data_IF_155033898324
#
_entry.id   IF_155033898324
#
_cell.length_a   1.000
_cell.length_b   1.000
_cell.length_c   1.000
_cell.angle_alpha   90.00
_cell.angle_beta   90.00
_cell.angle_gamma   90.00
#
_symmetry.space_group_name_H-M   'P 1'
#
loop_
_entity.id
_entity.type
_entity.pdbx_description
1 polymer ?
#
# COMPACT_ATOMS: atom_id res chain seq x y z
N UNK A 1 -72.44 -9.88 33.63
CA UNK A 1 -71.69 -8.75 32.68
C UNK A 1 -70.41 -8.84 31.80
N UNK A 2 -71.29 -8.17 30.66
CA UNK A 2 -70.36 -6.96 30.49
C UNK A 2 -68.69 -7.29 29.51
N UNK A 3 -68.14 -6.83 28.40
CA UNK A 3 -68.94 -6.51 27.25
C UNK A 3 -67.73 -5.99 26.56
N UNK A 4 -67.27 -6.19 25.15
CA UNK A 4 -66.99 -5.58 23.93
C UNK A 4 -65.11 -5.92 24.10
N UNK A 5 -64.67 -6.19 22.87
CA UNK A 5 -64.56 -6.19 21.01
C UNK A 5 -63.17 -5.60 20.67
N UNK A 6 -63.26 -5.69 19.22
CA UNK A 6 -62.39 -5.65 18.56
C UNK A 6 -61.57 -6.90 18.12
N UNK A 7 -61.60 -7.46 16.86
CA UNK A 7 -61.83 -7.07 15.13
C UNK A 7 -60.15 -6.44 14.77
N UNK A 8 -59.98 -6.62 13.66
CA UNK A 8 -58.83 -6.33 12.60
C UNK A 8 -58.03 -8.06 13.11
N UNK A 9 -57.62 -8.88 11.85
CA UNK A 9 -57.93 -8.77 10.63
C UNK A 9 -56.71 -8.48 9.98
N UNK A 10 -55.77 -9.31 8.75
CA UNK A 10 -55.97 -10.51 8.65
C UNK A 10 -54.63 -10.55 7.64
N UNK A 11 -54.08 -11.79 6.78
CA UNK A 11 -53.55 -11.84 5.82
C UNK A 11 -51.59 -11.98 5.86
N UNK A 12 -51.10 -13.11 6.21
CA UNK A 12 -50.80 -14.47 5.61
C UNK A 12 -50.31 -14.36 4.67
N UNK A 13 -49.10 -14.99 4.43
CA UNK A 13 -48.62 -15.68 3.48
C UNK A 13 -47.41 -15.79 2.32
N UNK A 14 -46.41 -16.52 1.95
CA UNK A 14 -45.95 -16.30 1.02
C UNK A 14 -44.00 -16.30 1.67
N UNK A 15 -44.00 -17.30 1.85
CA UNK A 15 -42.20 -18.05 1.62
C UNK A 15 -41.26 -18.55 0.14
N UNK A 16 -40.20 -18.28 0.06
CA UNK A 16 -39.49 -18.25 -1.37
C UNK A 16 -38.62 -18.32 -1.37
N UNK A 17 -37.70 -19.56 -0.84
CA UNK A 17 -35.79 -19.96 -0.62
C UNK A 17 -35.63 -19.95 -2.33
N UNK A 18 -34.31 -19.64 -2.52
CA UNK A 18 -33.60 -19.49 -3.44
C UNK A 18 -32.61 -18.74 -4.80
N UNK A 19 -31.37 -18.88 -4.93
CA UNK A 19 -30.49 -18.43 -5.71
C UNK A 19 -29.71 -17.69 -5.11
N UNK A 20 -28.16 -18.65 -5.62
CA UNK A 20 -27.12 -18.41 -6.00
C UNK A 20 -26.75 -17.23 -7.03
N UNK A 21 -25.69 -16.48 -7.10
CA UNK A 21 -24.42 -16.17 -8.21
C UNK A 21 -24.87 -14.61 -8.65
N UNK A 22 -23.17 -14.04 -8.74
CA UNK A 22 -22.84 -12.74 -10.12
C UNK A 22 -22.94 -11.49 -9.11
N UNK A 23 -21.43 -11.08 -9.49
CA UNK A 23 -21.84 -9.60 -10.07
C UNK A 23 -20.63 -8.71 -9.16
N UNK A 24 -19.91 -9.13 -8.47
CA UNK A 24 -18.97 -8.03 -7.52
C UNK A 24 -18.26 -6.66 -7.95
N UNK A 25 -18.81 -6.41 -8.66
CA UNK A 25 -18.65 -4.83 -9.04
C UNK A 25 -19.66 -3.55 -8.34
N UNK A 26 -20.18 -3.68 -7.92
CA UNK A 26 -21.65 -2.22 -7.30
C UNK A 26 -21.03 -2.02 -6.04
N UNK A 27 -20.53 -2.47 -5.52
CA UNK A 27 -20.09 -2.15 -4.29
C UNK A 27 -18.78 -0.40 -3.87
N UNK A 28 -18.14 -0.76 -5.02
CA UNK A 28 -17.33 0.56 -4.69
C UNK A 28 -17.45 1.62 -5.39
N UNK A 29 -18.10 1.27 -6.92
CA UNK A 29 -18.90 2.41 -7.07
C UNK A 29 -19.78 3.54 -6.87
N UNK A 30 -21.17 2.63 -5.79
CA UNK A 30 -21.86 2.95 -5.09
C UNK A 30 -21.05 3.93 -3.82
N UNK A 31 -20.43 3.20 -3.11
CA UNK A 31 -19.44 4.12 -2.26
C UNK A 31 -18.80 5.81 -2.97
N UNK A 32 -17.98 5.45 -3.71
CA UNK A 32 -17.64 6.22 -4.59
C UNK A 32 -18.58 7.69 -4.45
N UNK A 33 -20.11 7.42 -5.07
CA UNK A 33 -20.83 8.63 -5.51
C UNK A 33 -21.52 8.49 -4.14
N UNK A 34 -21.72 7.96 -3.58
CA UNK A 34 -22.24 8.63 -1.84
C UNK A 34 -21.16 9.39 -1.09
N UNK A 35 -20.32 8.74 -1.44
CA UNK A 35 -18.83 9.92 -0.68
C UNK A 35 -19.00 11.39 -1.58
N UNK A 36 -19.61 11.59 -2.27
CA UNK A 36 -19.94 13.11 -2.90
C UNK A 36 -21.03 13.50 -2.54
N UNK A 37 -22.17 12.83 -2.64
CA UNK A 37 -23.83 13.09 -1.68
C UNK A 37 -23.32 13.31 0.28
N UNK A 38 -22.34 12.75 0.58
CA UNK A 38 -22.04 13.53 2.01
C UNK A 38 -21.37 14.21 2.09
N UNK A 39 -20.18 14.64 1.18
CA UNK A 39 -19.21 15.05 1.48
C UNK A 39 -18.31 14.72 2.19
N UNK A 40 -17.28 13.52 2.10
CA UNK A 40 -16.51 12.12 2.64
C UNK A 40 -15.38 12.59 2.02
N UNK A 41 -15.12 13.71 2.01
CA UNK A 41 -13.49 14.06 1.24
C UNK A 41 -12.34 13.31 1.51
N UNK A 42 -11.91 12.27 2.87
CA UNK A 42 -11.26 11.40 2.55
C UNK A 42 -11.27 10.47 1.66
N UNK A 43 -12.56 10.06 1.48
CA UNK A 43 -12.76 8.67 0.71
C UNK A 43 -12.88 9.06 -0.64
N UNK A 44 -13.47 10.51 -0.80
CA UNK A 44 -13.63 10.43 -2.49
C UNK A 44 -12.21 11.39 -2.77
N UNK A 45 -11.12 11.88 -2.20
CA UNK A 45 -9.81 12.25 -2.75
C UNK A 45 -9.24 11.07 -2.95
N UNK A 46 -9.24 9.63 -1.80
CA UNK A 46 -8.48 8.59 -2.20
C UNK A 46 -9.21 8.16 -3.08
N UNK A 47 -10.77 7.92 -3.74
CA UNK A 47 -10.98 7.00 -4.76
C UNK A 47 -10.51 7.96 -6.55
N UNK A 48 -10.68 9.21 -6.45
CA UNK A 48 -9.93 9.79 -7.29
C UNK A 48 -8.38 9.70 -7.66
N UNK A 49 -7.33 9.37 -6.56
CA UNK A 49 -5.66 9.11 -6.61
C UNK A 49 -5.71 7.98 -6.81
N UNK A 50 -6.36 6.84 -6.27
CA UNK A 50 -5.70 5.13 -6.28
C UNK A 50 -7.37 4.63 -6.66
N UNK A 51 -8.24 4.94 -7.06
CA UNK A 51 -9.37 3.90 -7.46
C UNK A 51 -9.77 3.95 -8.66
N UNK A 52 -9.07 4.80 -9.33
CA UNK A 52 -9.48 4.96 -10.74
C UNK A 52 -10.43 5.34 -11.44
N UNK A 53 -11.37 6.46 -10.09
CA UNK A 53 -12.16 7.12 -11.04
C UNK A 53 -11.49 8.73 -11.42
N UNK A 54 -12.85 8.96 -12.38
CA UNK A 54 -12.48 10.56 -13.26
C UNK A 54 -13.68 11.29 -12.81
N UNK A 55 -13.24 13.23 -12.60
CA UNK A 55 -14.21 13.89 -12.77
C UNK A 55 -14.85 13.66 -13.24
N UNK A 56 -14.72 13.05 -14.60
CA UNK A 56 -15.85 13.44 -15.70
C UNK A 56 -16.51 11.87 -16.36
N UNK A 57 -16.12 10.62 -15.71
CA UNK A 57 -16.21 9.09 -15.96
C UNK A 57 -16.39 8.62 -14.20
N UNK A 58 -17.14 7.75 -13.87
CA UNK A 58 -18.10 7.05 -14.14
C UNK A 58 -19.49 7.59 -14.03
N UNK A 59 -20.53 6.83 -14.48
CA UNK A 59 -21.81 7.26 -14.44
C UNK A 59 -22.65 7.06 -13.36
N UNK A 60 -23.42 7.56 -12.51
CA UNK A 60 -24.26 6.93 -11.52
C UNK A 60 -24.93 5.98 -12.05
N UNK A 61 -26.44 5.87 -11.13
CA UNK A 61 -27.43 4.78 -11.94
C UNK A 61 -28.16 6.04 -12.94
N UNK A 62 -28.11 7.21 -12.66
CA UNK A 62 -28.76 8.50 -13.55
C UNK A 62 -27.92 8.94 -14.47
N UNK A 63 -26.81 8.34 -14.50
CA UNK A 63 -25.65 8.58 -15.77
C UNK A 63 -25.44 10.18 -15.87
N UNK A 64 -24.92 10.80 -14.61
CA UNK A 64 -24.83 11.89 -14.14
C UNK A 64 -22.91 11.75 -13.53
N UNK A 65 -21.95 12.52 -14.24
CA UNK A 65 -20.94 12.90 -13.82
C UNK A 65 -20.51 13.12 -12.70
N UNK A 66 -19.05 12.86 -12.16
CA UNK A 66 -18.62 13.00 -10.46
C UNK A 66 -19.17 14.94 -10.20
N UNK A 67 -18.63 15.61 -11.39
CA UNK A 67 -18.20 17.08 -11.39
C UNK A 67 -19.37 17.34 -11.66
N UNK A 68 -20.89 17.05 -12.28
CA UNK A 68 -21.76 17.79 -12.55
C UNK A 68 -22.94 17.08 -11.37
N UNK A 69 -22.64 16.38 -10.49
CA UNK A 69 -23.84 15.03 -9.02
C UNK A 69 -22.80 16.43 -8.30
N UNK A 70 -21.82 16.59 -8.06
CA UNK A 70 -21.43 17.59 -6.72
C UNK A 70 -21.72 19.19 -7.04
N UNK A 71 -22.16 19.36 -8.00
CA UNK A 71 -22.92 20.89 -8.61
C UNK A 71 -24.26 20.50 -7.97
N UNK A 72 -25.02 19.54 -8.55
CA UNK A 72 -26.25 18.87 -8.67
C UNK A 72 -26.74 19.26 -7.18
N UNK A 73 -26.02 18.79 -6.07
CA UNK A 73 -26.06 18.69 -4.72
C UNK A 73 -25.82 19.51 -4.23
N UNK A 74 -25.13 20.55 -4.35
CA UNK A 74 -24.35 21.76 -4.27
C UNK A 74 -23.38 21.26 -2.66
N UNK A 75 -22.92 20.37 -3.43
CA UNK A 75 -21.87 20.03 -2.70
C UNK A 75 -19.83 21.18 -2.46
N UNK A 76 -20.00 21.95 -1.92
CA UNK A 76 -19.09 22.91 -2.03
C UNK A 76 -17.61 22.04 -2.04
N UNK A 77 -17.39 21.21 -0.72
CA UNK A 77 -15.93 20.06 -0.75
C UNK A 77 -16.03 19.13 -1.32
N UNK A 78 -17.04 18.64 -2.20
CA UNK A 78 -17.14 17.71 -2.88
C UNK A 78 -16.37 18.20 -4.65
N UNK A 79 -17.06 19.25 -4.28
CA UNK A 79 -16.60 19.98 -6.39
C UNK A 79 -15.26 20.88 -6.16
N UNK A 80 -14.77 21.13 -4.93
CA UNK A 80 -13.11 21.66 -5.02
C UNK A 80 -12.35 20.07 -4.48
N UNK A 81 -12.53 19.01 -4.15
CA UNK A 81 -11.61 17.64 -4.27
C UNK A 81 -11.78 17.47 -5.79
N UNK A 82 -12.73 17.74 -6.06
CA UNK A 82 -13.01 17.53 -7.90
C UNK A 82 -12.09 18.30 -8.73
N UNK A 83 -12.22 19.79 -8.52
CA UNK A 83 -11.32 20.37 -9.41
C UNK A 83 -10.04 20.52 -8.76
N UNK A 84 -9.80 19.85 -7.83
CA UNK A 84 -7.84 19.98 -7.11
C UNK A 84 -7.40 18.51 -8.28
N UNK A 85 -8.19 17.82 -8.36
CA UNK A 85 -8.08 16.69 -9.18
C UNK A 85 -7.98 16.76 -10.74
N UNK A 86 -8.73 17.96 -11.16
CA UNK A 86 -8.34 18.19 -12.40
C UNK A 86 -7.31 19.08 -12.60
N UNK A 87 -6.61 20.01 -11.77
CA UNK A 87 -5.69 20.75 -12.04
C UNK A 87 -4.22 19.84 -12.10
N UNK A 88 -4.53 18.93 -10.95
CA UNK A 88 -3.33 17.91 -11.24
C UNK A 88 -2.96 17.33 -12.48
N UNK A 89 -4.44 16.60 -12.97
CA UNK A 89 -4.15 16.26 -14.45
C UNK A 89 -3.77 16.97 -15.66
N UNK A 90 -3.71 18.32 -15.01
CA UNK A 90 -3.42 19.32 -16.35
C UNK A 90 -4.22 19.35 -17.52
N UNK A 91 -5.36 18.70 -17.45
CA UNK A 91 -6.65 19.19 -18.40
C UNK A 91 -7.80 19.96 -18.70
N UNK A 92 -7.18 21.05 -18.81
CA UNK A 92 -8.66 22.03 -18.88
C UNK A 92 -9.68 22.36 -19.49
N UNK A 93 -9.61 21.08 -20.05
CA UNK A 93 -10.68 20.67 -21.29
C UNK A 93 -12.01 19.59 -20.27
N UNK A 94 -11.58 19.20 -18.99
CA UNK A 94 -11.99 18.65 -18.17
C UNK A 94 -13.28 19.65 -17.26
N UNK A 95 -13.01 20.58 -17.24
CA UNK A 95 -13.90 21.70 -16.34
C UNK A 95 -15.31 22.07 -17.53
N UNK A 96 -15.00 21.71 -19.11
CA UNK A 96 -15.60 22.26 -19.91
C UNK A 96 -16.75 21.36 -20.05
N UNK A 97 -16.86 19.84 -19.61
CA UNK A 97 -17.67 18.83 -19.72
C UNK A 97 -19.10 18.78 -19.80
N UNK A 98 -19.62 18.38 -20.70
CA UNK A 98 -21.32 18.58 -21.12
C UNK A 98 -22.33 17.23 -20.54
N UNK A 99 -22.76 17.38 -19.62
CA UNK A 99 -23.59 16.21 -18.90
C UNK A 99 -24.08 15.85 -20.46
N UNK A 100 -24.61 14.05 -19.94
CA UNK A 100 -25.35 13.70 -21.60
C UNK A 100 -26.70 14.13 -21.22
N UNK A 101 -27.54 13.91 -20.14
CA UNK A 101 -29.04 14.57 -19.97
C UNK A 101 -29.31 15.85 -20.54
N UNK A 102 -28.33 17.16 -20.06
CA UNK A 102 -29.46 17.72 -20.32
C UNK A 102 -28.09 19.09 -21.37
N UNK A 103 -26.95 18.56 -21.66
CA UNK A 103 -25.46 18.91 -22.34
C UNK A 103 -25.13 20.49 -21.59
N UNK A 104 -25.37 20.48 -20.73
CA UNK A 104 -24.53 21.78 -19.90
C UNK A 104 -23.21 21.71 -19.38
N UNK A 105 -22.48 22.65 -19.08
CA UNK A 105 -21.64 22.64 -18.42
C UNK A 105 -21.47 22.57 -17.07
N UNK A 106 -20.75 22.38 -16.40
CA UNK A 106 -20.68 22.46 -14.80
C UNK A 106 -21.35 23.88 -14.16
N UNK A 107 -20.66 24.77 -15.01
CA UNK A 107 -21.09 26.68 -14.63
C UNK A 107 -22.25 26.52 -14.75
N UNK A 108 -22.71 26.05 -16.38
CA UNK A 108 -24.15 26.48 -16.55
C UNK A 108 -25.37 25.86 -15.66
N UNK A 109 -24.66 24.49 -15.56
CA UNK A 109 -26.15 24.08 -14.04
C UNK A 109 -25.85 24.76 -12.94
N UNK A 110 -24.72 25.38 -12.45
CA UNK A 110 -24.46 25.91 -11.33
C UNK A 110 -25.09 27.22 -11.48
N UNK A 111 -25.43 28.18 -12.50
CA UNK A 111 -26.03 29.19 -12.63
C UNK A 111 -27.64 28.63 -13.01
N UNK A 112 -27.78 27.53 -13.42
CA UNK A 112 -29.26 27.12 -13.43
C UNK A 112 -30.06 27.04 -12.07
N UNK A 113 -28.84 26.40 -11.28
CA UNK A 113 -29.57 26.00 -9.61
C UNK A 113 -29.03 27.25 -8.91
N UNK A 114 -28.94 28.65 -9.69
CA UNK A 114 -28.90 29.72 -8.32
C UNK A 114 -27.61 29.54 -7.44
N UNK A 115 -26.39 28.98 -7.72
CA UNK A 115 -25.77 28.39 -7.04
C UNK A 115 -24.10 28.91 -6.83
N UNK A 116 -24.43 30.15 -5.94
CA UNK A 116 -23.53 30.98 -6.04
C UNK A 116 -21.91 30.61 -5.92
N UNK A 117 -22.09 30.13 -4.73
CA UNK A 117 -20.16 29.56 -4.15
C UNK A 117 -19.99 28.83 -5.66
N UNK A 118 -20.53 27.98 -5.97
CA UNK A 118 -20.25 27.11 -7.49
C UNK A 118 -19.61 27.86 -8.15
N UNK A 119 -20.66 28.95 -8.81
CA UNK A 119 -20.05 29.58 -9.57
C UNK A 119 -18.72 30.15 -9.40
N UNK A 120 -18.58 30.75 -8.26
CA UNK A 120 -17.30 31.72 -7.84
C UNK A 120 -16.08 30.50 -8.23
N UNK A 121 -16.49 29.38 -7.14
CA UNK A 121 -14.73 28.31 -7.40
C UNK A 121 -14.74 27.91 -9.36
N UNK A 122 -16.23 28.06 -9.85
CA UNK A 122 -15.93 27.13 -11.36
C UNK A 122 -15.01 28.41 -12.00
N UNK A 123 -15.38 29.81 -11.93
CA UNK A 123 -14.66 30.90 -12.73
C UNK A 123 -13.27 30.80 -12.22
N UNK A 124 -13.03 31.04 -10.88
CA UNK A 124 -11.99 30.27 -10.21
C UNK A 124 -10.69 29.65 -10.92
N UNK A 125 -11.14 28.88 -11.32
CA UNK A 125 -10.92 27.26 -11.93
C UNK A 125 -11.16 26.80 -13.75
N UNK A 126 -11.13 28.50 -14.05
CA UNK A 126 -11.14 28.27 -15.32
C UNK A 126 -12.23 27.86 -16.53
N UNK A 127 -13.47 27.66 -15.79
CA UNK A 127 -14.48 27.58 -16.35
C UNK A 127 -15.37 28.69 -17.41
N UNK A 128 -15.18 28.56 -18.64
CA UNK A 128 -15.63 29.41 -19.71
C UNK A 128 -17.26 30.06 -19.54
N UNK A 129 -17.19 31.33 -19.41
CA UNK A 129 -18.29 32.33 -19.37
C UNK A 129 -19.20 32.43 -21.04
N UNK A 130 -18.27 32.23 -21.87
CA UNK A 130 -19.01 32.01 -23.31
C UNK A 130 -19.85 31.15 -23.62
N UNK A 131 -19.49 29.95 -22.93
CA UNK A 131 -19.55 28.42 -23.69
C UNK A 131 -21.29 28.66 -23.94
N UNK A 132 -22.62 27.99 -24.78
CA UNK A 132 -23.44 28.45 -25.09
C UNK A 132 -24.21 26.76 -24.23
N UNK A 133 -25.69 26.52 -24.44
CA UNK A 133 -26.32 25.39 -24.32
C UNK A 133 -26.74 24.98 -25.28
N UNK A 134 -27.48 23.97 -25.69
CA UNK A 134 -28.53 23.85 -26.97
C UNK A 134 -28.92 25.16 -27.52
N UNK A 135 -29.59 25.70 -26.96
CA UNK A 135 -30.22 26.79 -27.34
C UNK A 135 -29.79 27.93 -26.94
N UNK A 136 -28.72 28.37 -27.50
CA UNK A 136 -27.54 29.38 -27.49
C UNK A 136 -27.80 30.37 -26.22
N UNK A 137 -27.76 30.22 -25.04
CA UNK A 137 -28.21 30.48 -23.99
C UNK A 137 -26.59 30.30 -23.58
N UNK A 138 -26.16 31.63 -23.19
CA UNK A 138 -24.93 31.84 -21.98
C UNK A 138 -25.14 31.99 -20.49
N UNK A 139 -23.93 31.05 -19.63
CA UNK A 139 -24.13 30.56 -18.03
C UNK A 139 -24.67 32.12 -17.66
N UNK A 140 -24.55 33.62 -17.81
CA UNK A 140 -25.51 34.63 -17.70
C UNK A 140 -26.31 34.54 -17.56
N UNK A 141 -27.02 34.16 -19.16
CA UNK A 141 -28.39 34.12 -19.46
C UNK A 141 -29.49 33.18 -18.50
N UNK A 142 -28.41 32.25 -18.73
CA UNK A 142 -29.35 31.02 -18.14
C UNK A 142 -29.48 31.93 -16.12
N UNK A 143 -28.08 32.02 -15.81
CA UNK A 143 -28.52 32.63 -14.51
C UNK A 143 -29.86 33.73 -14.38
N UNK A 144 -30.00 34.52 -14.98
CA UNK A 144 -30.55 35.64 -15.25
C UNK A 144 -32.51 34.69 -15.10
N UNK A 145 -32.24 33.69 -16.05
CA UNK A 145 -33.65 32.78 -15.90
C UNK A 145 -33.53 31.85 -14.66
N UNK A 146 -32.77 32.06 -13.84
CA UNK A 146 -32.88 31.44 -12.65
C UNK A 146 -33.19 31.55 -11.58
N UNK A 147 -34.37 30.94 -10.73
CA UNK A 147 -34.85 31.25 -9.42
C UNK A 147 -33.55 31.59 -8.36
N UNK A 148 -33.38 32.63 -7.81
CA UNK A 148 -32.36 33.00 -6.96
C UNK A 148 -30.40 33.09 -7.52
N UNK A 149 -31.11 33.43 -9.05
CA UNK A 149 -29.77 33.28 -10.42
C UNK A 149 -28.78 34.96 -9.74
N UNK A 150 -29.67 36.18 -9.19
CA UNK A 150 -29.56 37.40 -8.90
C UNK A 150 -27.84 38.05 -8.96
N UNK A 151 -27.28 37.08 -7.83
CA UNK A 151 -25.91 36.67 -7.40
C UNK A 151 -24.92 35.66 -8.64
N UNK A 152 -25.45 35.22 -8.98
CA UNK A 152 -24.50 34.48 -10.12
C UNK A 152 -24.38 35.58 -11.24
N UNK A 153 -25.44 36.27 -11.40
CA UNK A 153 -25.41 37.53 -12.68
C UNK A 153 -24.13 38.46 -12.29
N UNK A 154 -24.33 39.04 -10.79
CA UNK A 154 -23.37 39.51 -10.29
C UNK A 154 -21.83 38.81 -10.56
N UNK A 155 -21.76 37.70 -9.88
CA UNK A 155 -20.71 37.33 -9.89
C UNK A 155 -20.05 37.54 -11.73
N UNK A 156 -20.60 36.60 -12.30
CA UNK A 156 -20.13 36.72 -13.77
C UNK A 156 -20.01 38.44 -14.29
N UNK A 157 -20.98 39.42 -13.96
CA UNK A 157 -20.60 40.57 -14.79
C UNK A 157 -19.23 40.82 -14.12
N UNK A 158 -19.09 40.76 -12.86
CA UNK A 158 -17.72 41.75 -12.22
C UNK A 158 -16.32 40.41 -13.05
N UNK A 159 -16.52 38.97 -12.93
CA UNK A 159 -15.52 38.50 -13.75
C UNK A 159 -15.52 38.79 -15.12
N UNK A 160 -16.37 39.14 -15.85
CA UNK A 160 -15.95 39.60 -17.02
C UNK A 160 -15.68 41.51 -17.28
N UNK A 161 -15.83 41.90 -16.35
CA UNK A 161 -15.29 43.71 -16.02
C UNK A 161 -13.86 43.15 -15.59
N UNK A 162 -13.15 42.29 -15.12
CA UNK A 162 -12.01 42.31 -14.65
C UNK A 162 -10.96 41.45 -15.70
N UNK A 163 -11.47 40.61 -16.95
CA UNK A 163 -11.43 40.41 -18.04
C UNK A 163 -10.98 41.26 -19.18
N UNK A 164 -11.68 42.53 -18.94
CA UNK A 164 -11.39 43.26 -20.75
C UNK A 164 -10.93 44.84 -20.16
N UNK A 165 -10.33 44.98 -18.85
CA UNK A 165 -9.70 46.41 -18.52
C UNK A 165 -8.04 45.74 -18.11
N UNK A 166 -7.38 46.08 -19.47
CA UNK A 166 -6.33 45.84 -19.71
C UNK A 166 -5.44 47.34 -20.19
N UNK A 167 -5.66 48.58 -19.43
CA UNK A 167 -4.52 49.42 -19.09
C UNK A 167 -4.21 50.00 -17.71
N UNK A 168 -3.78 50.89 -17.71
CA UNK A 168 -2.75 50.84 -16.63
C UNK A 168 -3.27 51.33 -15.08
N UNK A 169 -3.76 51.16 -14.02
CA UNK A 169 -4.25 51.85 -12.93
C UNK A 169 -3.83 51.02 -11.86
N UNK A 170 -3.36 52.17 -11.07
CA UNK A 170 -2.60 52.57 -9.91
C UNK A 170 -2.56 50.73 -8.63
N UNK A 171 -0.99 50.08 -8.85
CA UNK A 171 -1.57 48.97 -7.85
C UNK A 171 -1.45 49.24 -6.42
N UNK A 172 -2.65 48.92 -5.95
CA UNK A 172 -3.15 49.28 -4.57
C UNK A 172 -1.78 48.40 -3.69
N UNK A 173 -1.08 48.93 -2.67
CA UNK A 173 0.23 48.19 -2.03
C UNK A 173 -0.01 46.50 -1.61
N UNK A 174 -0.90 46.24 -1.77
CA UNK A 174 -1.80 44.43 -1.28
C UNK A 174 -1.35 43.93 -2.38
N UNK A 175 -1.88 44.21 -3.23
CA UNK A 175 -1.43 43.76 -4.87
C UNK A 175 -0.03 43.75 -5.16
N UNK A 176 0.58 44.53 -5.06
CA UNK A 176 1.72 44.66 -6.01
C UNK A 176 2.95 43.82 -4.22
N UNK A 177 2.66 43.67 -3.11
CA UNK A 177 2.77 42.57 -2.14
C UNK A 177 2.92 41.04 -2.69
N UNK A 178 1.24 40.87 -2.88
CA UNK A 178 0.60 39.66 -3.51
C UNK A 178 1.66 39.42 -5.06
N UNK A 179 1.80 40.06 -5.48
CA UNK A 179 2.31 40.03 -6.78
C UNK A 179 3.98 39.51 -6.85
N UNK A 180 4.10 40.28 -5.78
CA UNK A 180 5.71 39.77 -5.02
C UNK A 180 6.23 38.71 -4.18
N UNK A 181 5.18 38.58 -3.51
CA UNK A 181 5.40 37.11 -2.93
C UNK A 181 4.65 36.07 -3.74
N UNK A 182 4.22 36.46 -4.87
CA UNK A 182 3.88 35.22 -6.17
C UNK A 182 4.98 34.93 -6.78
N UNK A 183 5.73 36.05 -7.42
CA UNK A 183 6.95 35.70 -8.07
C UNK A 183 8.41 35.16 -7.24
N UNK A 184 8.57 35.58 -5.97
CA UNK A 184 9.55 34.94 -5.21
C UNK A 184 8.75 33.51 -4.80
N UNK A 185 7.74 33.55 -5.19
CA UNK A 185 7.34 32.28 -4.37
C UNK A 185 7.66 31.38 -6.07
N UNK A 186 7.34 31.53 -7.58
CA UNK A 186 7.43 31.30 -8.63
C UNK A 186 9.12 31.43 -9.24
N UNK A 187 9.87 32.11 -8.36
CA UNK A 187 11.04 31.60 -8.60
C UNK A 187 11.49 31.29 -7.69
N UNK A 188 11.12 30.82 -6.73
CA UNK A 188 11.76 29.90 -5.17
C UNK A 188 11.31 28.09 -6.15
N UNK A 189 10.11 28.25 -6.88
CA UNK A 189 9.75 27.06 -7.67
C UNK A 189 11.09 26.54 -8.46
N UNK A 190 10.93 27.50 -9.25
CA UNK A 190 12.00 27.42 -10.57
C UNK A 190 13.26 26.97 -10.02
N UNK A 191 13.78 27.67 -8.98
CA UNK A 191 15.06 27.56 -8.33
C UNK A 191 15.09 25.77 -7.91
N UNK A 192 13.78 25.79 -7.28
CA UNK A 192 13.87 24.52 -6.47
C UNK A 192 13.99 23.29 -7.71
N UNK A 193 13.09 23.72 -8.94
CA UNK A 193 12.82 23.00 -9.76
C UNK A 193 14.58 22.67 -10.80
N UNK A 194 15.08 23.75 -10.64
CA UNK A 194 16.65 23.40 -11.78
C UNK A 194 17.77 22.79 -10.53
N UNK A 195 17.55 23.30 -9.40
CA UNK A 195 18.28 22.59 -8.12
C UNK A 195 18.12 21.21 -8.25
N UNK A 196 16.72 20.57 -8.50
CA UNK A 196 16.11 19.18 -9.07
C UNK A 196 16.93 18.57 -9.93
N UNK A 197 16.49 19.57 -11.14
CA UNK A 197 17.20 19.21 -12.04
C UNK A 197 18.95 18.86 -12.29
N UNK A 198 19.56 19.67 -11.66
CA UNK A 198 21.36 19.69 -11.25
C UNK A 198 21.45 18.64 -10.63
N UNK A 199 20.75 17.99 -9.79
CA UNK A 199 21.06 17.04 -8.60
C UNK A 199 20.37 15.89 -8.91
N UNK A 200 19.84 16.21 -10.10
CA UNK A 200 19.24 14.33 -10.91
C UNK A 200 20.48 14.13 -11.60
N UNK A 201 20.81 15.41 -12.98
CA UNK A 201 22.12 15.53 -13.39
C UNK A 201 23.30 15.04 -12.74
N UNK A 202 23.58 15.23 -11.71
CA UNK A 202 24.86 15.09 -11.22
C UNK A 202 24.91 13.63 -9.79
N UNK A 203 23.74 13.18 -9.84
CA UNK A 203 23.35 11.63 -9.76
C UNK A 203 23.49 10.97 -10.46
N UNK A 204 23.04 11.29 -12.00
CA UNK A 204 23.70 10.38 -12.79
C UNK A 204 25.09 10.18 -13.57
N UNK A 205 25.40 11.38 -13.18
CA UNK A 205 27.28 11.51 -13.85
C UNK A 205 28.05 10.45 -12.73
N UNK A 206 27.70 11.10 -11.27
CA UNK A 206 28.31 10.04 -10.47
C UNK A 206 28.01 8.62 -10.13
N UNK A 207 26.67 8.26 -10.62
CA UNK A 207 26.05 6.81 -11.13
C UNK A 207 27.38 5.98 -12.44
N UNK A 208 27.48 7.09 -13.57
CA UNK A 208 28.57 6.34 -14.49
C UNK A 208 29.71 6.32 -13.92
N UNK A 209 30.33 7.48 -13.12
CA UNK A 209 31.89 7.15 -12.93
C UNK A 209 32.07 6.22 -12.00
N UNK A 210 31.18 5.84 -10.78
CA UNK A 210 30.62 4.90 -10.07
C UNK A 210 30.75 3.32 -10.93
N UNK A 211 29.70 3.23 -11.94
CA UNK A 211 30.55 2.39 -12.97
C UNK A 211 31.37 1.88 -14.06
N UNK A 212 32.16 2.72 -14.13
CA UNK A 212 33.18 2.86 -14.76
C UNK A 212 34.37 1.76 -13.91
N UNK A 213 34.25 2.58 -12.83
CA UNK A 213 35.36 2.58 -11.50
C UNK A 213 34.95 0.98 -11.01
N UNK A 214 33.64 0.19 -11.13
CA UNK A 214 33.31 -1.15 -11.01
C UNK A 214 33.74 -1.59 -11.71
N UNK A 215 33.37 -1.21 -13.39
CA UNK A 215 34.00 -2.39 -14.61
C UNK A 215 35.85 -2.68 -13.79
N UNK A 216 36.76 -1.47 -13.90
CA UNK A 216 38.03 -2.21 -14.00
C UNK A 216 37.93 -2.66 -13.13
N UNK A 217 37.96 -2.64 -11.52
CA UNK A 217 37.83 -3.62 -10.66
C UNK A 217 37.47 -4.50 -10.53
N UNK A 218 36.18 -5.53 -11.55
CA UNK A 218 35.65 -6.40 -11.69
C UNK A 218 36.27 -7.34 -12.89
N UNK A 219 36.95 -6.24 -13.86
CA UNK A 219 37.62 -7.15 -14.95
C UNK A 219 39.13 -7.39 -14.25
N UNK A 220 39.25 -6.49 -13.37
CA UNK A 220 40.86 -7.05 -12.47
C UNK A 220 40.90 -8.31 -11.91
N UNK A 221 39.64 -8.43 -11.31
CA UNK A 221 39.03 -9.47 -10.55
C UNK A 221 38.85 -10.34 -10.84
N UNK A 222 38.19 -11.00 -12.37
CA UNK A 222 38.23 -11.90 -13.04
C UNK A 222 39.26 -12.46 -13.91
N UNK A 223 40.66 -12.20 -13.59
CA UNK A 223 41.92 -12.78 -13.31
C UNK A 223 42.42 -13.53 -12.21
N UNK A 224 41.81 -13.23 -11.29
CA UNK A 224 42.56 -13.46 -10.11
C UNK A 224 40.94 -15.03 -9.77
N UNK A 225 40.00 -14.81 -10.04
CA UNK A 225 38.85 -15.60 -9.34
C UNK A 225 39.58 -17.53 -9.81
N UNK A 226 39.03 -17.97 -8.72
CA UNK A 226 38.84 -19.21 -8.57
C UNK A 226 38.05 -20.16 -9.22
N UNK A 227 36.92 -19.73 -8.61
CA UNK A 227 35.54 -20.30 -9.34
C UNK A 227 35.36 -20.02 -10.89
N UNK A 228 35.22 -20.88 -11.65
CA UNK A 228 34.52 -20.58 -12.96
C UNK A 228 33.31 -19.68 -13.24
N UNK A 229 32.51 -20.05 -12.20
CA UNK A 229 31.14 -19.39 -12.04
C UNK A 229 31.49 -17.65 -12.12
N UNK A 230 32.57 -17.08 -11.05
CA UNK A 230 32.74 -15.84 -10.99
C UNK A 230 33.63 -15.30 -11.91
N UNK A 231 34.34 -15.90 -12.77
CA UNK A 231 35.10 -15.19 -13.75
C UNK A 231 33.90 -15.27 -14.99
N UNK A 232 33.11 -15.85 -14.98
CA UNK A 232 31.94 -15.48 -16.40
C UNK A 232 31.34 -14.39 -15.75
N UNK A 233 31.13 -14.77 -14.86
CA UNK A 233 29.87 -13.49 -13.63
C UNK A 233 30.72 -12.15 -13.80
N UNK A 234 31.93 -11.99 -13.42
CA UNK A 234 32.83 -10.68 -13.56
C UNK A 234 33.16 -10.28 -15.04
N UNK A 235 33.55 -11.21 -15.77
CA UNK A 235 33.42 -10.99 -17.42
C UNK A 235 32.29 -10.23 -18.48
N UNK A 236 31.21 -11.00 -17.76
CA UNK A 236 29.79 -10.80 -17.87
C UNK A 236 28.96 -9.71 -17.91
N UNK A 237 29.41 -8.95 -16.72
CA UNK A 237 28.29 -8.48 -15.67
C UNK A 237 27.15 -9.05 -15.14
N UNK A 238 27.08 -10.42 -14.97
CA UNK A 238 25.68 -10.80 -14.34
C UNK A 238 24.99 -10.02 -13.40
N UNK A 239 23.74 -10.27 -13.28
CA UNK A 239 23.03 -9.68 -12.11
C UNK A 239 22.49 -10.80 -11.44
N UNK A 240 23.18 -11.86 -11.83
CA UNK A 240 22.91 -13.44 -11.03
C UNK A 240 24.02 -14.37 -10.80
N UNK A 241 24.13 -14.73 -9.93
CA UNK A 241 24.67 -15.70 -9.56
C UNK A 241 24.73 -16.80 -8.91
N UNK A 242 24.74 -18.30 -9.20
CA UNK A 242 24.67 -19.47 -8.28
C UNK A 242 25.67 -20.37 -8.46
N UNK A 243 25.97 -20.44 -6.82
CA UNK A 243 27.20 -21.71 -6.88
C UNK A 243 26.77 -22.13 -5.59
N UNK A 244 26.62 -23.90 -6.56
CA UNK A 244 26.98 -25.01 -6.18
C UNK A 244 28.58 -25.44 -5.83
N UNK A 245 28.83 -25.63 -4.57
CA UNK A 245 30.01 -26.32 -4.33
C UNK A 245 29.81 -27.35 -3.21
N UNK A 246 28.81 -28.22 -3.18
CA UNK A 246 28.57 -28.56 -1.99
C UNK A 246 28.98 -30.71 -2.40
N UNK A 247 29.41 -30.58 -3.27
CA UNK A 247 30.23 -31.61 -4.02
C UNK A 247 31.77 -31.72 -4.21
N UNK A 248 32.11 -30.42 -4.22
CA UNK A 248 33.60 -30.12 -4.71
C UNK A 248 34.52 -30.14 -3.55
N UNK A 249 34.77 -31.09 -3.18
CA UNK A 249 36.26 -31.01 -1.68
C UNK A 249 37.31 -30.47 -1.57
N UNK A 250 37.82 -29.95 -3.17
CA UNK A 250 38.98 -28.81 -2.82
C UNK A 250 38.25 -27.55 -2.94
N UNK A 251 37.14 -26.87 -3.99
CA UNK A 251 37.44 -25.81 -4.11
C UNK A 251 36.05 -25.15 -2.74
N UNK A 252 34.79 -26.19 -2.45
CA UNK A 252 33.88 -26.10 -1.35
C UNK A 252 34.49 -25.94 -0.31
N UNK A 253 35.73 -25.66 0.30
CA UNK A 253 35.81 -25.35 1.79
C UNK A 253 35.98 -23.62 1.89
N UNK A 254 36.26 -23.02 0.74
CA UNK A 254 36.64 -21.60 1.26
C UNK A 254 36.07 -21.05 0.41
N UNK A 255 35.18 -19.60 0.49
CA UNK A 255 34.62 -18.85 -0.09
C UNK A 255 35.19 -17.92 -0.82
N UNK A 256 35.52 -17.64 -2.48
CA UNK A 256 36.37 -17.03 -3.23
C UNK A 256 36.20 -15.44 -2.81
N UNK A 257 37.30 -14.78 -2.60
CA UNK A 257 36.98 -13.62 -2.53
C UNK A 257 36.70 -12.74 -3.27
N UNK A 258 36.65 -13.09 -4.62
CA UNK A 258 36.81 -12.15 -5.87
C UNK A 258 35.11 -12.23 -5.35
N UNK A 259 34.16 -12.74 -5.21
CA UNK A 259 32.77 -12.41 -4.90
C UNK A 259 32.31 -11.07 -4.72
N UNK A 260 32.79 -10.60 -3.44
CA UNK A 260 33.02 -9.80 -3.13
C UNK A 260 33.10 -8.29 -3.97
N UNK A 261 33.85 -8.65 -5.07
CA UNK A 261 33.94 -7.58 -6.02
C UNK A 261 32.59 -7.51 -7.06
N UNK A 262 31.87 -8.46 -7.15
CA UNK A 262 30.81 -8.29 -8.04
C UNK A 262 29.84 -7.49 -7.91
N UNK A 263 29.92 -6.28 -7.71
CA UNK A 263 29.21 -4.81 -7.12
C UNK A 263 28.05 -5.16 -8.15
N UNK A 264 27.36 -5.77 -9.27
CA UNK A 264 26.45 -5.59 -10.00
C UNK A 264 25.98 -6.55 -9.68
N UNK A 265 25.72 -7.64 -8.45
CA UNK A 265 24.88 -8.40 -8.52
C UNK A 265 23.82 -8.29 -7.82
N UNK A 266 22.76 -8.21 -8.13
CA UNK A 266 21.43 -8.31 -8.02
C UNK A 266 20.45 -9.91 -6.96
N UNK A 267 21.25 -10.75 -7.34
CA UNK A 267 20.83 -11.95 -6.43
C UNK A 267 21.76 -12.73 -6.46
N UNK A 268 22.37 -13.13 -4.97
CA UNK A 268 23.63 -14.72 -4.53
C UNK A 268 22.74 -15.50 -4.30
N UNK A 269 22.98 -16.84 -4.60
CA UNK A 269 22.78 -17.97 -4.50
C UNK A 269 23.86 -19.18 -4.44
N UNK A 270 24.67 -19.09 -2.51
CA UNK A 270 25.76 -20.16 -3.07
C UNK A 270 24.91 -21.42 -1.73
N UNK A 271 25.42 -22.75 -1.67
CA UNK A 271 25.95 -24.05 -1.39
C UNK A 271 27.23 -24.49 -1.41
N UNK A 272 28.03 -24.33 -0.31
CA UNK A 272 28.85 -24.84 -0.02
C UNK A 272 29.29 -26.53 0.44
N UNK A 273 30.48 -27.04 0.40
CA UNK A 273 30.75 -28.06 1.01
C UNK A 273 30.18 -28.13 2.55
N UNK A 274 29.18 -29.25 2.96
CA UNK A 274 29.00 -29.01 4.57
C UNK A 274 30.15 -28.53 5.49
N UNK A 275 30.07 -27.68 6.49
CA UNK A 275 30.99 -26.63 7.10
C UNK A 275 31.70 -25.94 6.64
N UNK A 276 31.60 -26.01 5.28
CA UNK A 276 32.36 -25.47 5.03
C UNK A 276 32.22 -23.28 5.37
N UNK A 277 30.82 -22.95 4.74
CA UNK A 277 30.03 -21.81 5.07
C UNK A 277 29.55 -21.54 6.26
N UNK A 278 30.64 -21.13 7.21
CA UNK A 278 30.38 -20.93 8.78
C UNK A 278 30.11 -19.70 9.28
N UNK A 279 30.22 -18.11 8.42
CA UNK A 279 30.29 -17.39 8.46
C UNK A 279 30.49 -16.32 7.11
N UNK A 280 29.59 -15.27 7.04
CA UNK A 280 29.82 -14.24 6.17
C UNK A 280 30.74 -13.15 6.49
N UNK A 281 31.79 -12.55 5.73
CA UNK A 281 32.49 -11.46 5.44
C UNK A 281 32.20 -10.29 5.72
N UNK A 282 32.56 -8.89 6.51
CA UNK A 282 31.93 -8.17 6.31
C UNK A 282 31.75 -7.67 4.60
N UNK A 283 32.76 -7.89 3.60
CA UNK A 283 32.81 -7.50 2.59
C UNK A 283 31.75 -7.65 1.87
N UNK A 284 30.66 -8.74 2.24
CA UNK A 284 29.13 -8.73 1.85
C UNK A 284 28.37 -7.31 1.65
N UNK A 285 28.80 -6.40 2.27
CA UNK A 285 28.55 -4.90 2.19
C UNK A 285 28.75 -3.85 0.79
N UNK A 286 29.96 -4.58 -0.09
CA UNK A 286 29.90 -4.29 -1.55
C UNK A 286 29.24 -4.71 -1.91
N UNK A 287 28.35 -5.66 -2.14
CA UNK A 287 27.07 -6.35 -2.88
C UNK A 287 25.82 -5.10 -2.63
N UNK A 288 25.99 -3.38 -2.88
CA UNK A 288 24.76 -2.89 -2.35
C UNK A 288 23.77 -3.11 -3.05
N UNK A 289 23.65 -3.40 -4.30
CA UNK A 289 22.66 -3.65 -5.17
C UNK A 289 21.89 -4.96 -4.99
N UNK A 290 22.20 -6.18 -4.21
CA UNK A 290 21.75 -7.27 -3.61
C UNK A 290 20.23 -6.85 -3.31
N UNK A 291 19.42 -7.74 -4.11
CA UNK A 291 17.67 -7.75 -3.70
C UNK A 291 17.27 -9.42 -2.88
N UNK A 292 18.14 -10.75 -3.29
CA UNK A 292 17.85 -11.73 -3.49
C UNK A 292 19.46 -12.40 -2.73
N UNK A 293 19.33 -12.86 -1.43
CA UNK A 293 20.50 -13.07 -0.48
C UNK A 293 19.98 -15.08 -0.25
N UNK A 294 20.56 -16.09 -1.20
CA UNK A 294 20.12 -17.25 -0.91
C UNK A 294 21.19 -18.34 -0.10
N UNK A 295 21.43 -18.94 1.12
CA UNK A 295 22.41 -19.51 1.40
C UNK A 295 21.75 -20.73 2.25
N UNK A 296 20.89 -21.57 1.94
CA UNK A 296 19.94 -22.45 2.15
C UNK A 296 21.25 -23.62 2.24
N UNK A 297 21.15 -24.65 3.48
CA UNK A 297 21.83 -25.81 3.45
C UNK A 297 23.45 -25.28 3.94
N UNK A 298 23.96 -24.42 4.62
CA UNK A 298 25.16 -24.10 5.01
C UNK A 298 25.47 -24.28 6.44
N UNK A 299 26.61 -23.84 7.17
CA UNK A 299 26.84 -24.11 8.53
C UNK A 299 26.72 -22.62 8.75
N UNK A 300 26.33 -21.81 8.28
CA UNK A 300 26.47 -20.42 9.35
C UNK A 300 25.81 -20.36 10.35
N UNK A 301 26.98 -19.75 11.36
CA UNK A 301 26.68 -19.59 12.78
C UNK A 301 25.91 -18.47 13.28
N UNK A 302 26.32 -17.23 12.69
CA UNK A 302 26.01 -16.39 12.77
C UNK A 302 26.16 -15.14 10.89
N UNK A 303 24.70 -14.01 11.33
CA UNK A 303 25.11 -13.58 9.53
C UNK A 303 25.87 -12.03 10.22
N UNK A 304 26.92 -11.27 9.45
CA UNK A 304 27.41 -10.14 10.03
C UNK A 304 26.48 -8.70 10.01
N UNK A 305 26.90 -8.20 11.05
CA UNK A 305 26.11 -6.77 10.77
C UNK A 305 26.24 -5.91 9.60
N UNK A 306 27.09 -6.14 9.02
CA UNK A 306 26.83 -5.67 7.22
C UNK A 306 25.78 -6.21 6.57
N UNK A 307 25.57 -7.25 7.01
CA UNK A 307 23.88 -7.56 5.95
C UNK A 307 22.82 -6.24 6.44
N UNK A 308 23.10 -5.34 7.20
CA UNK A 308 21.99 -4.20 7.12
C UNK A 308 22.57 -3.30 6.24
N UNK A 309 23.88 -3.22 5.39
CA UNK A 309 24.25 -1.92 4.95
C UNK A 309 23.07 -2.56 2.82
N UNK A 310 22.49 -4.22 3.04
CA UNK A 310 21.71 -4.34 1.54
C UNK A 310 20.51 -3.86 1.66
N UNK A 311 20.37 -2.10 1.89
CA UNK A 311 19.49 -1.35 1.56
C UNK A 311 17.98 -2.27 0.31
N UNK A 312 18.67 -2.66 -0.23
CA UNK A 312 17.55 -3.06 -1.57
C UNK A 312 17.17 -4.89 -1.91
N UNK A 313 17.17 -5.44 0.09
CA UNK A 313 17.58 -6.58 0.08
C UNK A 313 15.86 -6.70 -0.05
N UNK A 314 15.10 -8.11 -1.33
CA UNK A 314 13.84 -8.39 -1.02
C UNK A 314 13.74 -9.52 -0.08
N UNK A 315 14.91 -10.90 -0.24
CA UNK A 315 14.34 -12.30 -0.05
C UNK A 315 15.57 -12.61 0.59
N UNK A 316 15.75 -12.91 1.77
CA UNK A 316 16.47 -13.58 2.84
C UNK A 316 16.26 -15.09 2.91
N UNK A 317 17.30 -16.35 2.39
CA UNK A 317 16.81 -17.66 2.63
C UNK A 317 18.28 -17.80 3.31
N UNK A 318 18.01 -18.13 4.77
CA UNK A 318 19.13 -19.10 5.52
C UNK A 318 18.39 -20.14 6.02
N UNK A 319 18.29 -20.91 5.62
CA UNK A 319 17.20 -22.25 5.69
C UNK A 319 18.34 -23.34 6.54
N UNK A 320 18.07 -23.94 6.96
CA UNK A 320 19.28 -25.61 7.48
C UNK A 320 20.53 -24.56 7.55
N UNK A 321 21.00 -23.57 8.60
CA UNK A 321 21.53 -23.47 9.14
C UNK A 321 21.98 -23.72 10.79
N UNK A 322 23.13 -22.83 11.16
CA UNK A 322 23.46 -23.19 12.77
C UNK A 322 22.68 -22.22 13.29
N UNK A 323 22.56 -21.16 12.49
CA UNK A 323 22.08 -19.45 13.25
C UNK A 323 21.56 -19.82 14.80
N UNK A 324 21.97 -18.70 15.30
CA UNK A 324 21.10 -18.53 17.04
C UNK A 324 21.34 -17.10 16.96
N UNK A 325 21.10 -16.23 16.40
CA UNK A 325 20.83 -14.72 16.48
C UNK A 325 20.90 -14.08 15.26
N UNK A 326 19.93 -13.02 15.17
CA UNK A 326 20.35 -12.18 13.70
C UNK A 326 20.69 -11.11 13.75
N UNK A 327 21.35 -10.50 13.02
CA UNK A 327 21.90 -9.11 13.68
C UNK A 327 20.73 -8.09 13.59
N UNK A 328 21.28 -7.18 15.12
CA UNK A 328 20.45 -5.80 14.78
C UNK A 328 20.21 -5.41 13.74
N UNK A 329 21.27 -4.78 12.73
CA UNK A 329 21.36 -4.15 11.86
C UNK A 329 20.45 -4.58 10.69
N UNK A 330 19.87 -5.78 10.74
CA UNK A 330 18.62 -6.07 10.02
C UNK A 330 18.06 -5.43 9.32
N UNK A 331 17.24 -4.18 10.96
CA UNK A 331 15.78 -3.53 10.94
C UNK A 331 16.49 -2.70 9.61
N UNK A 332 17.49 -2.63 9.27
CA UNK A 332 17.75 -1.35 8.03
C UNK A 332 17.35 -2.15 6.17
N UNK A 333 17.42 -3.04 6.54
CA UNK A 333 16.64 -3.72 5.36
C UNK A 333 15.43 -3.85 5.21
N UNK A 334 14.78 -2.36 5.06
CA UNK A 334 13.52 -2.29 4.69
C UNK A 334 12.53 -2.59 3.80
N UNK A 335 13.31 -3.19 2.49
CA UNK A 335 12.56 -3.81 1.61
C UNK A 335 12.46 -5.27 2.14
N UNK A 336 12.68 -6.02 2.97
CA UNK A 336 11.97 -7.72 2.93
C UNK A 336 10.60 -7.45 2.82
N UNK A 337 10.90 -8.54 2.03
CA UNK A 337 9.44 -9.41 1.15
C UNK A 337 9.23 -10.92 1.69
N UNK A 338 10.05 -11.40 1.60
CA UNK A 338 10.71 -13.14 2.05
C UNK A 338 11.74 -12.96 2.92
N UNK A 339 11.39 -13.89 4.03
CA UNK A 339 12.69 -14.30 4.97
C UNK A 339 12.34 -15.66 5.59
N UNK A 340 13.20 -16.76 5.08
CA UNK A 340 13.02 -17.92 5.92
C UNK A 340 14.67 -17.98 5.99
N UNK A 341 14.23 -18.81 7.55
CA UNK A 341 15.17 -18.83 8.65
C UNK A 341 14.69 -20.21 9.19
N UNK A 342 13.94 -21.17 8.71
CA UNK A 342 13.51 -22.28 9.26
C UNK A 342 14.60 -23.25 9.28
N UNK A 343 14.75 -24.03 10.27
CA UNK A 343 15.65 -24.99 10.93
C UNK A 343 16.94 -24.39 10.82
N UNK A 344 17.25 -23.65 12.16
CA UNK A 344 17.61 -22.99 12.80
C UNK A 344 17.67 -23.06 14.39
N UNK A 345 19.12 -22.09 14.99
CA UNK A 345 18.39 -22.42 16.69
C UNK A 345 18.12 -20.85 17.19
N UNK A 346 17.30 -20.01 16.10
CA UNK A 346 16.66 -18.65 16.37
C UNK A 346 15.95 -18.52 18.27
N UNK A 347 16.33 -17.42 18.70
CA UNK A 347 15.93 -17.57 19.94
C UNK A 347 15.01 -16.39 19.56
N UNK A 348 15.30 -15.09 19.07
CA UNK A 348 14.63 -14.13 18.76
C UNK A 348 14.46 -13.78 16.85
N UNK A 349 13.61 -12.93 16.61
CA UNK A 349 12.84 -12.47 15.56
C UNK A 349 13.03 -10.76 15.72
N UNK A 350 13.11 -10.59 16.72
CA UNK A 350 13.51 -8.73 16.81
C UNK A 350 14.35 -7.68 15.90
N UNK A 351 15.27 -8.32 15.38
CA UNK A 351 15.56 -7.87 14.79
C UNK A 351 15.00 -7.45 13.05
N UNK A 352 13.65 -8.37 12.61
CA UNK A 352 12.81 -8.21 11.68
C UNK A 352 12.01 -6.98 11.79
N UNK A 353 12.32 -6.31 12.73
CA UNK A 353 11.05 -4.63 13.56
C UNK A 353 11.29 -3.52 12.69
N UNK A 354 12.24 -3.83 11.31
CA UNK A 354 12.25 -2.78 10.65
C UNK A 354 11.86 -3.30 8.92
N UNK A 355 10.96 -4.25 8.71
CA UNK A 355 10.35 -4.85 7.63
C UNK A 355 9.05 -4.63 7.17
N UNK A 356 8.41 -3.52 7.08
CA UNK A 356 6.77 -3.39 6.15
C UNK A 356 6.46 -4.11 5.38
N UNK A 357 7.27 -4.25 4.75
CA UNK A 357 6.77 -4.90 3.25
C UNK A 357 6.62 -6.27 3.61
N UNK A 358 7.01 -7.08 4.30
CA UNK A 358 6.82 -8.35 4.48
C UNK A 358 5.86 -9.22 3.79
N UNK A 359 5.49 -10.35 3.44
CA UNK A 359 4.92 -10.99 2.69
C UNK A 359 4.95 -12.00 3.12
N UNK A 360 6.35 -13.03 3.33
CA UNK A 360 6.22 -14.45 3.91
C UNK A 360 7.12 -14.00 5.41
N UNK A 361 6.92 -14.97 6.00
CA UNK A 361 8.18 -15.02 7.13
C UNK A 361 8.12 -16.82 7.61
N UNK A 362 9.26 -17.36 7.24
CA UNK A 362 9.21 -18.97 7.30
C UNK A 362 10.66 -19.08 8.31
N UNK A 363 10.00 -19.39 9.61
CA UNK A 363 10.79 -19.56 10.99
C UNK A 363 10.59 -20.94 11.87
N UNK A 364 10.55 -21.97 11.00
CA UNK A 364 9.81 -23.47 11.70
C UNK A 364 11.21 -24.09 12.44
N UNK A 365 10.88 -25.39 13.14
CA UNK A 365 12.17 -26.11 13.74
C UNK A 365 13.23 -24.80 14.14
N UNK A 366 12.65 -23.12 15.23
CA UNK A 366 13.99 -22.72 15.87
C UNK A 366 13.80 -23.02 17.26
N UNK A 367 14.05 -21.90 18.68
CA UNK A 367 14.48 -21.94 19.73
C UNK A 367 13.12 -21.02 20.00
N UNK A 368 12.52 -20.49 18.93
CA UNK A 368 11.72 -18.92 19.42
C UNK A 368 10.68 -19.47 20.89
N UNK A 369 11.09 -18.52 22.24
CA UNK A 369 9.73 -18.52 23.25
C UNK A 369 8.92 -17.44 23.00
N UNK A 370 8.77 -16.42 22.29
CA UNK A 370 7.99 -15.31 22.08
C UNK A 370 7.95 -14.93 20.44
N UNK A 371 7.08 -14.30 19.82
CA UNK A 371 7.28 -13.50 19.18
C UNK A 371 7.69 -12.08 19.01
N UNK A 372 8.91 -11.80 19.22
CA UNK A 372 9.31 -10.69 19.96
C UNK A 372 9.66 -9.07 18.59
N UNK A 373 8.30 -9.48 17.54
CA UNK A 373 8.76 -8.39 16.63
C UNK A 373 7.65 -7.31 16.52
N UNK A 374 6.62 -6.13 15.56
CA UNK A 374 5.79 -5.61 16.02
C UNK A 374 4.97 -6.39 14.69
N UNK A 375 4.37 -7.07 15.02
CA UNK A 375 2.99 -7.88 13.67
C UNK A 375 2.14 -6.57 13.25
N UNK A 376 1.86 -5.73 13.66
CA UNK A 376 1.33 -4.19 13.74
C UNK A 376 2.42 -3.73 12.60
N UNK A 377 2.94 -3.80 12.63
CA UNK A 377 4.32 -3.23 11.80
C UNK A 377 4.52 -4.02 9.89
N UNK A 378 4.04 -5.14 10.22
CA UNK A 378 3.75 -5.38 8.93
C UNK A 378 2.57 -6.27 8.19
N UNK A 379 1.91 -5.18 7.89
CA UNK A 379 0.28 -5.32 7.15
C UNK A 379 0.28 -6.19 6.17
N UNK A 380 0.84 -6.38 5.41
CA UNK A 380 0.98 -7.09 4.48
C UNK A 380 1.38 -8.44 3.88
N UNK A 381 2.11 -8.99 5.55
CA UNK A 381 2.22 -10.58 5.92
C UNK A 381 1.24 -11.66 5.74
N UNK A 382 1.07 -12.55 4.75
CA UNK A 382 0.38 -13.32 3.65
C UNK A 382 1.01 -14.91 4.66
N UNK A 383 2.06 -15.15 5.27
CA UNK A 383 2.80 -16.63 5.16
C UNK A 383 3.29 -15.79 6.68
N UNK A 384 2.57 -16.82 7.94
CA UNK A 384 3.61 -16.83 8.67
C UNK A 384 3.74 -18.27 8.89
N UNK A 385 5.02 -18.94 9.23
CA UNK A 385 4.93 -20.00 9.92
C UNK A 385 6.21 -20.37 10.82
N UNK A 386 6.17 -20.58 11.91
CA UNK A 386 6.45 -20.78 12.92
C UNK A 386 6.53 -22.43 14.15
N UNK A 387 5.90 -22.88 13.44
CA UNK A 387 5.83 -24.43 14.08
C UNK A 387 7.28 -24.90 14.60
N UNK A 388 7.43 -25.40 15.56
CA UNK A 388 8.14 -26.35 16.13
C UNK A 388 9.07 -25.59 16.67
N UNK A 389 8.46 -24.62 17.26
CA UNK A 389 9.30 -23.51 18.41
C UNK A 389 9.02 -24.23 19.96
N UNK A 390 9.41 -23.06 20.71
CA UNK A 390 9.14 -22.74 22.03
C UNK A 390 7.76 -22.17 22.53
N UNK A 391 7.09 -21.43 21.45
CA UNK A 391 6.33 -20.27 21.98
C UNK A 391 4.89 -20.28 22.61
N UNK A 392 5.18 -19.96 24.04
CA UNK A 392 4.47 -19.80 25.02
C UNK A 392 2.95 -19.15 24.87
N UNK A 393 2.99 -17.78 24.13
CA UNK A 393 2.07 -17.09 24.11
C UNK A 393 1.99 -16.62 22.30
N UNK A 394 0.60 -16.08 22.42
CA UNK A 394 0.43 -15.45 20.79
C UNK A 394 0.67 -13.77 21.24
N UNK A 395 1.18 -12.52 20.42
CA UNK A 395 0.98 -11.38 20.65
C UNK A 395 -0.52 -10.77 20.43
N UNK A 396 -1.18 -10.02 20.45
CA UNK A 396 -2.45 -9.87 20.44
C UNK A 396 -2.42 -9.05 19.17
N UNK A 397 -1.12 -8.38 18.68
CA UNK A 397 -0.59 -7.58 17.32
C UNK A 397 -1.35 -9.04 16.21
N UNK A 398 -1.04 -10.02 16.22
CA UNK A 398 -1.66 -10.79 15.52
C UNK A 398 -2.74 -10.96 14.84
N UNK A 399 -3.82 -10.12 15.34
CA UNK A 399 -5.12 -10.01 14.90
C UNK A 399 -5.52 -8.86 14.11
N UNK A 400 -4.07 -8.24 13.63
CA UNK A 400 -3.83 -6.94 13.07
C UNK A 400 -3.70 -7.50 11.39
N UNK A 401 -3.20 -8.62 11.33
CA UNK A 401 -2.79 -9.17 10.30
C UNK A 401 -4.38 -10.04 8.88
N UNK A 402 -4.48 -8.57 8.18
CA UNK A 402 -5.99 -8.97 8.02
C UNK A 402 -5.79 -9.67 6.27
N UNK A 403 -4.25 -9.64 5.77
CA UNK A 403 -4.10 -10.36 5.14
C UNK A 403 -3.36 -11.67 5.06
N UNK A 404 -3.27 -12.32 6.17
CA UNK A 404 -2.48 -13.53 6.47
C UNK A 404 -3.64 -14.86 5.67
N UNK A 405 -3.01 -15.70 5.09
CA UNK A 405 -3.54 -16.67 4.12
C UNK A 405 -3.11 -17.91 4.96
N UNK A 406 -1.70 -18.27 5.18
CA UNK A 406 -1.09 -19.20 5.70
C UNK A 406 -0.63 -18.79 7.10
N UNK A 407 -1.18 -19.69 8.38
CA UNK A 407 -0.78 -19.50 9.84
C UNK A 407 -0.39 -20.86 10.22
N UNK A 408 0.98 -21.37 10.42
CA UNK A 408 1.26 -22.65 11.14
C UNK A 408 1.88 -21.96 12.38
N UNK A 409 1.43 -22.39 13.82
CA UNK A 409 2.26 -22.33 15.27
C UNK A 409 2.17 -23.62 15.66
N UNK A 410 2.32 -24.73 14.48
CA UNK A 410 2.07 -26.47 15.59
C UNK A 410 3.32 -26.40 16.24
N UNK A 411 3.08 -27.69 17.18
CA UNK A 411 3.93 -27.79 17.80
C UNK A 411 4.63 -26.69 18.58
N UNK A 412 3.94 -25.96 19.45
CA UNK A 412 4.79 -25.41 20.37
C UNK A 412 4.37 -25.69 21.86
N UNK A 413 4.31 -24.16 22.76
CA UNK A 413 3.43 -24.42 24.16
C UNK A 413 2.48 -23.57 23.95
N UNK A 414 1.78 -23.23 23.75
CA UNK A 414 0.15 -22.24 23.57
C UNK A 414 -0.55 -22.68 24.93
N UNK A 415 -0.34 -22.10 25.38
CA UNK A 415 -1.69 -22.41 26.18
C UNK A 415 -3.05 -21.82 26.06
N UNK A 416 -3.00 -20.59 25.38
CA UNK A 416 -4.21 -19.95 25.26
C UNK A 416 -4.14 -18.76 24.05
N UNK A 417 -5.27 -18.80 22.85
CA UNK A 417 -4.90 -17.66 22.48
C UNK A 417 -5.50 -16.63 22.47
N UNK A 418 -5.11 -15.41 21.43
CA UNK A 418 -5.46 -13.82 21.78
C UNK A 418 -6.49 -13.98 21.47
N UNK A 419 -7.84 -13.64 22.04
CA UNK A 419 -8.36 -12.69 21.09
C UNK A 419 -8.83 -11.80 20.17
N UNK A 420 -8.14 -11.44 20.02
CA UNK A 420 -7.87 -10.45 18.69
C UNK A 420 -7.83 -11.29 17.62
N UNK A 421 -6.86 -12.66 17.46
CA UNK A 421 -6.88 -13.82 16.55
C UNK A 421 -8.00 -13.36 15.80
N UNK A 422 -9.09 -13.38 16.64
CA UNK A 422 -10.58 -13.37 16.27
C UNK A 422 -11.13 -12.53 14.97
N UNK A 423 -10.05 -11.41 14.96
CA UNK A 423 -9.81 -10.19 14.08
C UNK A 423 -9.52 -10.73 12.65
N UNK A 424 -8.83 -12.19 12.31
CA UNK A 424 -8.13 -12.54 11.55
C UNK A 424 -9.75 -12.48 10.16
N UNK A 425 -8.89 -12.41 9.10
CA UNK A 425 -9.74 -13.08 7.89
C UNK A 425 -10.00 -14.35 7.57
N UNK A 426 -11.43 -15.25 7.91
CA UNK A 426 -12.06 -16.25 7.88
C UNK A 426 -11.96 -16.44 6.18
N UNK A 427 -12.23 -15.51 5.95
CA UNK A 427 -12.51 -15.72 4.22
C UNK A 427 -11.30 -15.53 3.62
N UNK A 428 -10.04 -15.19 3.69
CA UNK A 428 -8.49 -15.06 3.21
C UNK A 428 -7.69 -16.73 3.82
N UNK A 429 -8.26 -17.03 5.14
CA UNK A 429 -7.09 -17.91 5.84
C UNK A 429 -7.45 -19.62 4.83
N UNK A 430 -6.19 -20.10 3.78
CA UNK A 430 -6.43 -21.09 3.76
C UNK A 430 -5.79 -22.60 4.60
N UNK A 431 -4.75 -21.65 4.94
CA UNK A 431 -4.13 -22.93 6.03
C UNK A 431 -4.06 -22.12 7.35
N UNK A 432 -4.61 -23.41 8.57
CA UNK A 432 -4.73 -22.64 9.86
C UNK A 432 -3.89 -24.02 10.69
N UNK A 433 -2.81 -24.12 11.53
CA UNK A 433 -1.65 -25.28 11.98
C UNK A 433 -1.56 -25.11 13.22
N UNK A 434 -2.47 -25.40 14.46
CA UNK A 434 -1.98 -25.17 15.64
C UNK A 434 -2.17 -26.73 16.72
N UNK A 435 -1.78 -27.56 15.70
CA UNK A 435 -2.38 -29.11 16.86
C UNK A 435 -0.31 -29.26 17.69
N UNK A 436 -0.76 -30.12 18.43
CA UNK A 436 1.05 -30.12 19.03
C UNK A 436 1.05 -29.22 19.78
N UNK A 437 -0.24 -28.27 20.23
CA UNK A 437 0.10 -27.13 21.49
C UNK A 437 -0.53 -27.80 22.99
N UNK A 438 -0.31 -26.93 23.77
CA UNK A 438 -0.95 -27.12 25.05
C UNK A 438 -2.45 -26.51 25.52
N UNK A 439 -3.05 -26.35 24.95
CA UNK A 439 -4.35 -25.30 24.76
C UNK A 439 -5.32 -25.73 26.09
N UNK A 440 -5.44 -24.97 26.86
CA UNK A 440 -6.01 -24.93 28.00
C UNK A 440 -7.78 -25.32 27.84
N UNK A 441 -8.21 -24.42 26.96
CA UNK A 441 -9.61 -24.08 26.31
C UNK A 441 -9.98 -25.85 25.64
N UNK A 442 -11.13 -26.12 26.32
CA UNK A 442 -11.44 -27.45 25.64
C UNK A 442 -12.63 -27.36 24.24
N UNK A 443 -12.60 -26.45 24.13
CA UNK A 443 -13.38 -25.80 22.56
C UNK A 443 -12.47 -25.55 21.87
N UNK A 444 -11.51 -25.37 22.30
CA UNK A 444 -10.32 -25.01 21.18
C UNK A 444 -9.63 -26.11 20.32
N UNK A 445 -9.76 -27.15 21.47
CA UNK A 445 -9.12 -28.21 21.38
C UNK A 445 -10.03 -29.20 20.37
N UNK A 446 -11.29 -29.32 21.00
CA UNK A 446 -12.29 -29.76 19.91
C UNK A 446 -12.40 -29.77 18.77
N UNK A 447 -12.00 -27.94 18.16
CA UNK A 447 -12.23 -27.41 16.80
C UNK A 447 -11.02 -27.93 16.35
N UNK A 448 -9.92 -27.70 17.03
CA UNK A 448 -8.94 -28.31 16.58
C UNK A 448 -8.58 -29.72 15.93
N UNK A 449 -8.89 -30.27 16.24
CA UNK A 449 -9.26 -31.59 16.41
C UNK A 449 -10.34 -32.54 15.20
N UNK A 450 -11.46 -31.88 15.74
CA UNK A 450 -12.57 -32.27 14.48
C UNK A 450 -13.25 -31.59 13.55
N UNK A 451 -12.75 -30.52 13.77
CA UNK A 451 -13.57 -29.44 12.93
C UNK A 451 -13.27 -29.31 11.06
N UNK A 452 -14.10 -29.47 9.94
CA UNK A 452 -14.04 -29.41 8.79
C UNK A 452 -13.36 -27.73 8.25
N UNK A 453 -13.84 -27.23 9.62
CA UNK A 453 -13.50 -25.18 8.71
C UNK A 453 -12.50 -25.09 10.18
N UNK A 454 -11.28 -25.24 10.89
CA UNK A 454 -11.27 -24.76 12.11
C UNK A 454 -10.54 -23.39 12.13
N UNK A 455 -10.23 -22.86 11.10
CA UNK A 455 -10.18 -21.51 10.91
C UNK A 455 -11.61 -20.43 11.47
N UNK A 456 -12.27 -21.11 10.46
CA UNK A 456 -13.64 -20.61 10.93
C UNK A 456 -14.62 -20.58 12.23
N UNK A 457 -14.69 -21.70 12.59
CA UNK A 457 -15.22 -22.06 13.92
C UNK A 457 -14.24 -22.12 14.94
N UNK A 458 -13.17 -21.32 14.92
CA UNK A 458 -12.28 -20.74 16.08
C UNK A 458 -12.17 -19.39 16.21
N UNK A 459 -12.11 -18.59 15.29
CA UNK A 459 -12.61 -17.22 15.28
C UNK A 459 -13.86 -16.82 15.66
N UNK A 460 -14.67 -17.76 15.51
CA UNK A 460 -16.15 -17.47 15.82
C UNK A 460 -16.02 -17.15 17.54
N UNK A 461 -15.68 -18.72 17.64
CA UNK A 461 -15.30 -18.50 19.16
C UNK A 461 -14.63 -17.58 19.52
N UNK A 462 -13.22 -17.02 19.64
CA UNK A 462 -12.74 -16.06 19.94
C UNK A 462 -13.66 -14.51 19.87
N UNK A 463 -14.12 -14.38 18.78
CA UNK A 463 -15.31 -13.47 18.36
C UNK A 463 -16.23 -13.00 19.72
N UNK A 464 -16.74 -14.49 20.05
CA UNK A 464 -17.92 -14.41 21.11
C UNK A 464 -17.45 -14.51 22.36
N UNK A 465 -16.39 -14.78 23.08
CA UNK A 465 -15.39 -14.48 24.13
C UNK A 465 -15.38 -13.03 24.16
N UNK A 466 -14.96 -12.29 23.04
CA UNK A 466 -14.82 -10.67 23.35
C UNK A 466 -16.45 -9.93 23.40
N UNK A 467 -17.16 -10.52 22.81
CA UNK A 467 -18.80 -10.22 23.17
C UNK A 467 -19.40 -10.49 24.37
N UNK A 468 -18.87 -11.53 24.99
CA UNK A 468 -19.20 -11.90 26.72
C UNK A 468 -19.00 -11.14 27.77
N UNK A 469 -17.57 -10.15 27.41
CA UNK A 469 -17.23 -9.86 28.84
C UNK A 469 -17.80 -8.38 29.49
N UNK A 470 -18.59 -7.99 28.31
CA UNK A 470 -19.75 -6.61 29.25
C UNK A 470 -20.83 -7.53 30.08
N UNK A 471 -20.81 -8.62 30.54
CA UNK A 471 -21.84 -8.81 31.47
C UNK A 471 -21.08 -9.95 32.84
N UNK A 472 -20.31 -9.15 33.51
CA UNK A 472 -20.10 -9.22 35.02
C UNK A 472 -19.87 -8.18 35.63
N UNK A 473 -21.13 -7.24 36.04
CA UNK A 473 -21.39 -6.34 36.91
C UNK A 473 -21.00 -7.20 38.05
#
# INVERSE_FOLDING_TARGET
>A
MSRRGGRGGGGGGGGGRGGHGGGGGGDKKSAFFDSIRTENVKTLSWSLRYGGFEPTRPYNDDDIPPIHLAVHYRKLRSLRTILESIDRMRDNKTIEYRDINENLTPLQLACRLGWADGVTLLLNNGADTKATDKRGLTPRQIAEKAEGGAKCVSLIDEWEKDSDDEGPKKETEAEKRKKEVLAAQQQQRAEDSKAKENADLAAKDAFYDDLEKTKEVQESASALAKWEELKVALADLKKEVHIDKSKDEENGKAIDPTLWTCGTLTRLSMTLSPGALTSLPSDISKLSNLKELILTHNALAALPDEIGTLVHLRVLEVEHNELTSLPDSLKNCTKLEVVMLSNNMLESLAPLCGAPDLLTLQANNNNLTLLDFPLDGCPRLTTLLVAHNQLESLPAEIGTLSLLKSFDASHNQLKELPIEMGGLSEKKMTTLQLEGNAFTDRNVKKILEKSRQPAKELFMHLRKQKGGGKKKK
#
